data_IF_547418261950
#
_entry.id   IF_547418261950
#
_cell.length_a   1.000
_cell.length_b   1.000
_cell.length_c   1.000
_cell.angle_alpha   90.00
_cell.angle_beta   90.00
_cell.angle_gamma   90.00
#
_symmetry.space_group_name_H-M   'P 1'
#
loop_
_entity.id
_entity.type
_entity.pdbx_description
1 polymer ?
#
# COMPACT_ATOMS: atom_id res chain seq x y z
N UNK A 1 20.55 -7.84 -3.79
CA UNK A 1 19.76 -7.97 -2.18
C UNK A 1 19.12 -6.28 -2.63
N UNK A 2 19.43 -5.24 -3.10
CA UNK A 2 18.65 -4.36 -3.04
C UNK A 2 17.37 -4.15 -3.97
N UNK A 3 17.58 -5.09 -4.95
CA UNK A 3 16.34 -5.36 -5.86
C UNK A 3 15.50 -6.28 -5.77
N UNK A 4 15.91 -6.98 -4.71
CA UNK A 4 14.89 -7.78 -3.52
C UNK A 4 13.85 -6.98 -2.78
N UNK A 5 14.64 -6.47 -1.91
CA UNK A 5 13.89 -5.74 -1.44
C UNK A 5 12.93 -4.32 -2.30
N UNK A 6 13.50 -4.12 -3.19
CA UNK A 6 12.54 -2.99 -4.58
C UNK A 6 11.01 -4.08 -4.53
N UNK A 7 11.36 -5.29 -5.16
CA UNK A 7 10.41 -6.39 -5.86
C UNK A 7 9.46 -5.88 -4.53
N UNK A 8 10.08 -6.70 -3.27
CA UNK A 8 8.97 -6.69 -1.81
C UNK A 8 8.47 -5.38 -1.70
N UNK A 9 9.10 -4.21 -1.66
CA UNK A 9 7.87 -2.93 -1.73
C UNK A 9 6.71 -2.56 -2.78
N UNK A 10 7.52 -3.14 -3.83
CA UNK A 10 6.74 -2.63 -5.00
C UNK A 10 5.30 -3.79 -4.77
N UNK A 11 5.62 -5.23 -4.21
CA UNK A 11 4.15 -5.72 -3.60
C UNK A 11 3.32 -5.38 -2.55
N UNK A 12 4.05 -4.57 -1.80
CA UNK A 12 3.17 -3.77 -0.85
C UNK A 12 2.32 -2.99 -1.38
N UNK A 13 2.97 -2.26 -2.21
CA UNK A 13 2.22 -1.00 -2.74
C UNK A 13 1.45 -1.41 -4.05
N UNK A 14 1.52 -2.96 -4.56
CA UNK A 14 -0.07 -2.87 -5.33
C UNK A 14 -0.94 -3.74 -4.03
N UNK A 15 -0.49 -4.40 -3.07
CA UNK A 15 -1.68 -4.93 -2.55
C UNK A 15 -2.12 -3.69 -1.29
N UNK A 16 -1.60 -3.06 -1.14
CA UNK A 16 -2.18 -1.90 -0.69
C UNK A 16 -3.30 -1.03 -1.67
N UNK A 17 -3.16 -1.06 -2.44
CA UNK A 17 -3.59 -0.64 -3.83
C UNK A 17 -5.03 -1.25 -3.63
N UNK A 18 -4.55 -2.44 -4.16
CA UNK A 18 -5.76 -3.09 -4.56
C UNK A 18 -6.51 -3.49 -3.27
N UNK A 19 -6.49 -3.44 -1.90
CA UNK A 19 -7.26 -3.49 -1.18
C UNK A 19 -8.59 -2.41 -0.87
N UNK A 20 -7.38 -1.28 -1.20
CA UNK A 20 -7.73 0.09 -1.11
C UNK A 20 -9.09 0.04 -2.22
N UNK A 21 -9.11 -0.25 -3.44
CA UNK A 21 -9.44 -0.41 -4.69
C UNK A 21 -10.81 -1.65 -3.96
N UNK A 22 -11.00 -2.55 -3.37
CA UNK A 22 -12.27 -2.86 -3.14
C UNK A 22 -12.70 -2.40 -2.02
N UNK A 23 -12.37 -1.52 -0.79
CA UNK A 23 -13.33 -0.85 -0.08
C UNK A 23 -13.95 0.19 -1.07
N UNK A 24 -13.14 0.98 -2.10
CA UNK A 24 -13.90 2.13 -3.27
C UNK A 24 -15.11 1.26 -3.94
N UNK A 25 -14.70 0.56 -4.42
CA UNK A 25 -15.58 -0.13 -5.38
C UNK A 25 -16.68 -1.45 -5.18
N UNK A 26 -16.17 -1.54 -3.92
CA UNK A 26 -17.31 -3.00 -3.16
C UNK A 26 -18.02 -2.10 -1.78
N UNK A 27 -18.50 -0.93 -1.84
CA UNK A 27 -19.30 -0.13 -0.31
C UNK A 27 -19.89 -1.43 -0.06
N UNK A 28 -20.64 -2.29 -0.51
CA UNK A 28 -22.05 -3.06 0.10
C UNK A 28 -21.65 -4.54 0.56
N UNK A 29 -21.90 -4.78 1.42
CA UNK A 29 -21.80 -6.51 2.21
C UNK A 29 -21.25 -7.29 3.16
N UNK A 30 -20.29 -6.71 3.52
CA UNK A 30 -19.53 -6.70 5.05
C UNK A 30 -19.50 -5.57 5.95
N UNK A 31 -20.42 -5.85 7.30
CA UNK A 31 -21.59 -5.88 8.37
C UNK A 31 -20.63 -4.38 8.40
N UNK A 32 -21.46 -3.16 8.74
CA UNK A 32 -20.93 -1.71 8.44
C UNK A 32 -19.76 -2.01 9.93
N UNK A 33 -18.17 -1.81 9.78
CA UNK A 33 -17.24 -1.40 10.45
C UNK A 33 -17.49 0.33 10.33
N UNK A 34 -17.61 0.77 11.19
CA UNK A 34 -17.48 2.31 10.75
C UNK A 34 -16.05 2.76 10.28
N UNK A 35 -15.27 2.15 10.41
CA UNK A 35 -13.77 2.74 10.58
C UNK A 35 -13.09 2.32 8.84
N UNK A 36 -13.68 2.35 8.19
CA UNK A 36 -13.58 1.80 6.05
C UNK A 36 -12.39 3.21 6.50
N UNK A 37 -12.72 4.31 6.52
CA UNK A 37 -11.97 6.01 6.41
C UNK A 37 -10.23 5.34 7.11
N UNK A 38 -10.73 5.31 8.90
CA UNK A 38 -9.40 4.70 9.49
C UNK A 38 -8.49 3.52 8.76
N UNK A 39 -9.09 2.11 8.08
CA UNK A 39 -8.71 1.68 7.68
C UNK A 39 -7.81 1.25 6.16
N UNK A 40 -8.46 2.61 5.14
CA UNK A 40 -7.92 2.81 4.28
C UNK A 40 -6.44 4.03 4.31
N UNK A 41 -6.81 4.97 5.47
CA UNK A 41 -6.00 5.33 5.82
C UNK A 41 -4.53 4.38 6.09
N UNK A 42 -5.08 4.07 7.16
CA UNK A 42 -3.63 3.03 7.71
C UNK A 42 -3.37 2.48 6.52
N UNK A 43 -3.32 1.93 5.35
CA UNK A 43 -2.87 1.30 4.12
C UNK A 43 -2.41 2.27 3.47
N UNK A 44 -2.68 3.80 3.49
CA UNK A 44 -2.52 4.89 2.45
C UNK A 44 -0.83 5.30 2.80
N UNK A 45 -0.78 4.94 4.39
CA UNK A 45 0.48 5.04 5.22
C UNK A 45 1.61 4.19 4.96
N UNK A 46 0.88 2.74 4.65
CA UNK A 46 2.33 1.64 4.47
C UNK A 46 2.81 1.77 2.89
N UNK A 47 1.43 2.33 2.35
CA UNK A 47 1.88 2.42 1.07
C UNK A 47 2.90 3.70 0.63
N UNK A 48 2.47 4.44 1.37
CA UNK A 48 3.46 5.64 1.16
C UNK A 48 4.73 5.65 2.18
N UNK A 49 5.20 4.75 2.92
CA UNK A 49 6.07 4.25 3.25
C UNK A 49 6.88 3.27 2.63
N UNK A 50 6.04 2.43 1.81
CA UNK A 50 7.13 1.73 0.80
C UNK A 50 7.69 2.29 -0.43
N UNK A 51 6.80 3.44 -0.80
CA UNK A 51 7.25 4.10 -2.09
C UNK A 51 8.25 5.10 -2.15
N UNK A 52 8.52 5.56 -0.63
CA UNK A 52 9.59 6.20 -0.24
C UNK A 52 10.77 5.41 0.23
N UNK A 53 10.80 4.30 0.73
CA UNK A 53 11.62 3.47 0.77
C UNK A 53 12.28 2.82 -0.94
N UNK A 54 11.06 2.54 -1.85
CA UNK A 54 11.58 2.52 -3.27
C UNK A 54 12.41 3.79 -3.76
N UNK A 55 12.41 5.13 -3.00
CA UNK A 55 12.97 6.20 -4.01
C UNK A 55 14.24 6.31 -2.96
N UNK A 56 14.49 5.29 -1.52
CA UNK A 56 15.54 6.22 -1.64
C UNK A 56 16.67 4.77 -2.24
N UNK A 57 16.34 3.32 -2.60
CA UNK A 57 16.64 2.34 -3.03
C UNK A 57 17.31 2.88 -4.43
N UNK A 58 16.34 3.61 -5.35
CA UNK A 58 16.63 4.28 -6.57
C UNK A 58 17.87 4.88 -6.72
N UNK A 59 17.85 5.82 -5.46
CA UNK A 59 18.53 6.78 -5.28
C UNK A 59 19.87 5.98 -5.20
N UNK A 60 19.93 5.28 -4.58
CA UNK A 60 21.56 4.62 -3.93
C UNK A 60 22.54 3.64 -4.93
N UNK A 61 21.22 3.49 -5.93
CA UNK A 61 21.54 2.36 -7.25
C UNK A 61 22.14 3.66 -8.36
N UNK A 62 21.72 4.54 -8.52
CA UNK A 62 22.38 5.50 -9.07
C UNK A 62 24.24 5.44 -8.74
#
# INVERSE_FOLDING_TARGET
MLEALKKRYEAQVAEGIAIVNVYLKHPVGIGEHPQHLEEIDKLLDKIKEAEEKISLIDRWVK
#
